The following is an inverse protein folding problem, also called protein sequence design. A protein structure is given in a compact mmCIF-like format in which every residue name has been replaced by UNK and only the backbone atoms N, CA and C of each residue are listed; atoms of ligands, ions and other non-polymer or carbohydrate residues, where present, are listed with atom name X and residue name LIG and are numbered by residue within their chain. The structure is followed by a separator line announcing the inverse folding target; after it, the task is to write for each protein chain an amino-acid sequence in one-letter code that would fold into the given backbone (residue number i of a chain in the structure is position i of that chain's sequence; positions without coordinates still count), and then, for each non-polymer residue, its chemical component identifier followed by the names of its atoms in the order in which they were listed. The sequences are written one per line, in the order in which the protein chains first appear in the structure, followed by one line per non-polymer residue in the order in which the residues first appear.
data_IF_228834743998
#
_entry.id   IF_228834743998
#
_cell.length_a   1.000
_cell.length_b   1.000
_cell.length_c   1.000
_cell.angle_alpha   90.00
_cell.angle_beta   90.00
_cell.angle_gamma   90.00
#
_symmetry.space_group_name_H-M   'P 1'
#
loop_
_entity.id
_entity.type
_entity.pdbx_description
1 polymer ?
#
# COMPACT_ATOMS: atom_id res chain seq x y z
N UNK A 1 17.43 -85.88 45.08
CA UNK A 1 17.52 -84.80 44.82
C UNK A 1 16.13 -84.11 44.93
N UNK A 2 15.81 -83.12 46.27
CA UNK A 2 14.44 -82.61 46.65
C UNK A 2 14.77 -81.14 46.00
N UNK A 3 13.42 -80.25 44.94
CA UNK A 3 13.40 -79.41 45.15
C UNK A 3 11.86 -78.75 45.83
N UNK A 4 11.68 -77.78 46.87
CA UNK A 4 11.39 -77.45 47.47
C UNK A 4 10.71 -76.12 46.68
N UNK A 5 9.40 -75.87 46.29
CA UNK A 5 8.35 -74.96 45.78
C UNK A 5 8.63 -73.61 46.75
N UNK A 6 8.39 -72.67 46.33
CA UNK A 6 7.90 -71.85 47.54
C UNK A 6 5.89 -71.59 47.33
N UNK A 7 6.00 -70.88 48.43
CA UNK A 7 4.47 -70.42 48.62
C UNK A 7 4.01 -69.09 47.85
N UNK A 8 2.67 -69.36 47.28
CA UNK A 8 2.08 -68.29 46.39
C UNK A 8 1.94 -66.98 47.16
N UNK A 9 2.27 -66.07 46.87
CA UNK A 9 1.83 -64.58 47.18
C UNK A 9 0.39 -63.92 47.08
N UNK A 10 -0.08 -63.96 47.85
CA UNK A 10 -1.40 -62.99 47.94
C UNK A 10 -1.68 -62.11 47.10
N UNK A 11 -2.69 -61.94 46.10
CA UNK A 11 -2.74 -60.51 45.07
C UNK A 11 -2.78 -59.56 46.30
N UNK A 12 -2.18 -58.34 46.19
CA UNK A 12 -2.33 -57.22 46.87
C UNK A 12 -3.13 -56.12 45.83
N UNK A 13 -4.23 -56.38 45.79
CA UNK A 13 -5.00 -55.14 45.03
C UNK A 13 -4.04 -53.94 44.66
N UNK A 14 -3.61 -53.58 43.69
CA UNK A 14 -3.01 -51.84 44.03
C UNK A 14 -4.58 -51.04 43.53
N UNK A 15 -4.78 -50.06 44.37
CA UNK A 15 -5.66 -49.24 44.44
C UNK A 15 -4.99 -47.93 43.64
N UNK A 16 -6.29 -47.58 41.95
CA UNK A 16 -5.48 -46.96 41.63
C UNK A 16 -4.91 -45.41 41.87
N UNK A 17 -3.64 -45.70 41.98
CA UNK A 17 -3.14 -43.76 42.24
C UNK A 17 -4.18 -42.47 41.76
N UNK A 18 -4.83 -42.11 42.30
CA UNK A 18 -5.36 -40.84 41.92
C UNK A 18 -4.02 -39.79 41.82
N UNK A 19 -3.92 -39.46 40.36
CA UNK A 19 -3.63 -38.70 39.76
C UNK A 19 -3.91 -37.50 40.69
N UNK A 20 -3.09 -36.48 42.00
CA UNK A 20 -3.13 -35.26 42.45
C UNK A 20 -3.56 -34.27 40.69
N UNK A 21 -4.97 -33.78 40.91
CA UNK A 21 -5.50 -32.96 40.45
C UNK A 21 -4.73 -31.72 41.10
N UNK A 22 -3.84 -31.15 39.93
CA UNK A 22 -2.90 -30.02 40.83
C UNK A 22 -4.37 -29.08 40.62
N UNK A 23 -4.45 -28.16 41.50
CA UNK A 23 -5.45 -26.79 41.57
C UNK A 23 -4.41 -26.33 40.99
N UNK A 24 -4.86 -24.99 40.10
CA UNK A 24 -4.29 -24.23 39.30
C UNK A 24 -3.65 -23.27 40.27
N UNK A 25 -2.46 -22.81 40.27
CA UNK A 25 -1.65 -22.29 40.81
C UNK A 25 -2.30 -20.77 40.57
N UNK A 26 -1.89 -20.02 42.12
CA UNK A 26 -1.92 -18.33 41.65
C UNK A 26 -1.62 -17.69 40.79
N UNK A 27 -0.09 -18.39 40.18
CA UNK A 27 0.32 -17.52 39.16
C UNK A 27 -0.12 -18.13 37.90
N UNK A 28 -0.32 -19.47 37.93
CA UNK A 28 -1.47 -19.53 36.41
C UNK A 28 -2.47 -18.96 35.89
N UNK A 29 -3.36 -18.42 36.98
CA UNK A 29 -4.98 -17.92 37.29
C UNK A 29 -4.21 -16.14 36.47
N UNK A 30 -2.93 -15.69 37.27
CA UNK A 30 -2.38 -14.72 37.01
C UNK A 30 -2.07 -14.20 35.67
N UNK A 31 -1.63 -15.58 35.28
CA UNK A 31 -1.00 -15.11 33.87
C UNK A 31 -2.49 -15.25 32.84
N UNK A 32 -3.68 -16.15 33.06
CA UNK A 32 -4.94 -16.31 32.86
C UNK A 32 -5.65 -14.76 32.28
N UNK A 33 -5.39 -14.27 33.84
CA UNK A 33 -6.20 -12.84 33.77
C UNK A 33 -5.34 -11.74 33.12
N UNK A 34 -4.00 -11.92 32.75
CA UNK A 34 -3.30 -11.24 32.37
C UNK A 34 -3.19 -11.41 30.34
N UNK A 35 -3.54 -12.15 29.87
CA UNK A 35 -3.56 -12.77 28.96
C UNK A 35 -5.17 -12.38 28.12
N UNK A 36 -5.99 -12.79 28.72
CA UNK A 36 -7.32 -11.72 28.66
C UNK A 36 -7.52 -10.57 28.76
N UNK A 37 -6.57 -9.75 29.57
CA UNK A 37 -6.78 -8.72 29.61
C UNK A 37 -5.90 -8.03 28.30
N UNK A 38 -5.17 -8.91 27.71
CA UNK A 38 -4.39 -8.88 26.90
C UNK A 38 -4.99 -8.76 25.20
N UNK A 39 -6.03 -9.74 25.63
CA UNK A 39 -6.82 -10.00 24.24
C UNK A 39 -8.04 -9.86 24.55
N UNK A 40 -8.37 -8.89 25.02
CA UNK A 40 -9.92 -8.32 25.74
C UNK A 40 -10.00 -7.04 24.40
N UNK A 41 -10.26 -7.16 23.17
CA UNK A 41 -10.70 -6.54 22.03
C UNK A 41 -12.15 -7.10 22.75
N UNK A 42 -12.64 -5.48 22.99
CA UNK A 42 -13.67 -5.41 22.77
C UNK A 42 -14.82 -4.85 21.73
N UNK A 43 -15.42 -4.53 21.68
CA UNK A 43 -16.20 -3.26 20.36
C UNK A 43 -16.03 -2.29 20.50
N UNK A 44 -15.76 -2.07 22.00
CA UNK A 44 -15.76 -0.39 22.39
C UNK A 44 -14.02 -0.35 21.66
N UNK A 45 -13.24 -0.70 21.75
CA UNK A 45 -11.48 -0.61 21.12
C UNK A 45 -11.58 -0.60 19.86
N UNK A 46 -12.59 -1.17 19.35
CA UNK A 46 -12.79 -1.48 17.70
C UNK A 46 -13.33 0.22 17.22
N UNK A 47 -14.28 0.37 18.18
CA UNK A 47 -15.32 1.59 17.75
C UNK A 47 -14.35 3.09 18.42
N UNK A 48 -13.68 3.05 19.04
CA UNK A 48 -12.69 3.81 19.90
C UNK A 48 -11.87 4.53 18.65
N UNK A 49 -11.46 3.44 18.24
CA UNK A 49 -9.89 2.77 17.06
C UNK A 49 -10.27 3.88 15.75
N UNK A 50 -11.84 3.28 15.30
CA UNK A 50 -12.67 3.77 14.39
C UNK A 50 -13.02 4.98 14.21
N UNK A 51 -13.21 5.35 15.57
CA UNK A 51 -14.04 7.01 15.63
C UNK A 51 -12.24 7.43 15.51
N UNK A 52 -11.47 7.70 15.86
CA UNK A 52 -10.52 8.77 15.98
C UNK A 52 -9.25 8.63 15.05
N UNK A 53 -10.08 7.44 13.86
CA UNK A 53 -9.47 7.16 12.76
C UNK A 53 -10.34 8.05 11.27
N UNK A 54 -11.27 8.22 12.09
CA UNK A 54 -12.72 8.44 11.40
C UNK A 54 -12.50 10.37 11.09
N UNK A 55 -12.43 10.58 13.12
CA UNK A 55 -12.04 11.79 12.98
C UNK A 55 -10.91 12.43 12.55
N UNK A 56 -9.36 12.17 12.64
CA UNK A 56 -8.35 11.95 11.96
C UNK A 56 -8.37 12.60 10.50
N UNK A 57 -9.37 11.60 9.54
CA UNK A 57 -9.34 11.57 8.25
C UNK A 57 -10.12 13.04 8.08
N UNK A 58 -11.18 12.82 8.87
CA UNK A 58 -12.19 14.36 8.22
C UNK A 58 -11.74 15.54 8.78
N UNK A 59 -10.64 15.48 9.78
CA UNK A 59 -9.78 16.84 9.94
C UNK A 59 -8.45 17.11 8.69
N UNK A 60 -8.17 16.09 8.41
CA UNK A 60 -7.17 16.04 7.26
C UNK A 60 -8.09 16.24 5.70
N UNK A 61 -9.19 16.11 5.54
CA UNK A 61 -10.14 16.37 4.36
C UNK A 61 -10.39 17.75 4.53
N UNK A 62 -10.47 18.23 5.54
CA UNK A 62 -11.06 19.67 6.26
C UNK A 62 -9.94 20.40 6.00
N UNK A 63 -8.60 20.55 6.31
CA UNK A 63 -7.36 21.03 5.64
C UNK A 63 -7.10 21.02 3.95
N UNK A 64 -7.72 19.71 3.47
CA UNK A 64 -7.41 19.98 2.36
C UNK A 64 -8.12 20.82 1.58
N UNK A 65 -9.86 20.49 2.11
CA UNK A 65 -10.63 21.21 1.28
C UNK A 65 -10.65 23.34 1.39
N UNK A 66 -10.09 23.39 2.93
CA UNK A 66 -9.47 24.90 3.10
C UNK A 66 -8.30 25.35 1.98
N UNK A 67 -7.02 24.24 1.85
CA UNK A 67 -5.93 25.01 1.22
C UNK A 67 -6.01 24.34 -0.32
N UNK A 68 -7.02 23.70 -0.70
CA UNK A 68 -7.13 23.48 -2.35
C UNK A 68 -7.30 24.90 -2.95
N UNK A 69 -8.20 25.78 -2.67
CA UNK A 69 -8.63 26.70 -3.62
C UNK A 69 -7.51 27.94 -3.37
N UNK A 70 -6.27 27.98 -2.07
CA UNK A 70 -5.21 28.64 -2.72
C UNK A 70 -4.51 28.43 -3.95
N UNK A 71 -4.46 29.53 -4.58
CA UNK A 71 -3.58 29.31 -5.57
C UNK A 71 -2.38 29.38 -5.48
N UNK A 72 -1.24 29.83 -4.87
CA UNK A 72 -0.03 29.20 -4.22
C UNK A 72 0.32 27.90 -4.50
N UNK A 73 -0.36 26.85 -3.73
CA UNK A 73 -0.19 25.25 -3.93
C UNK A 73 0.01 25.30 -5.52
N UNK A 74 -1.32 25.49 -6.54
CA UNK A 74 -1.22 25.61 -8.04
C UNK A 74 -0.66 26.06 -9.02
N UNK A 75 -0.28 27.53 -8.59
CA UNK A 75 0.37 28.56 -9.28
C UNK A 75 1.58 28.11 -10.38
N UNK A 76 2.44 27.48 -9.70
CA UNK A 76 3.99 26.95 -10.70
C UNK A 76 3.45 26.21 -11.62
N UNK A 77 2.67 25.13 -11.41
CA UNK A 77 2.27 24.31 -12.55
C UNK A 77 1.23 24.74 -13.40
N UNK A 78 0.05 25.44 -13.04
CA UNK A 78 -0.74 26.42 -13.63
C UNK A 78 0.01 27.35 -14.97
N UNK A 79 1.60 28.00 -14.40
CA UNK A 79 1.91 28.97 -15.02
C UNK A 79 3.11 28.15 -16.56
N UNK A 80 3.55 27.16 -15.86
CA UNK A 80 4.86 26.37 -16.72
C UNK A 80 4.19 25.30 -17.61
N UNK A 81 2.72 24.63 -16.82
CA UNK A 81 2.52 23.24 -17.65
C UNK A 81 0.73 22.77 -17.82
N UNK A 82 0.46 24.67 -18.40
CA UNK A 82 -1.60 24.33 -18.68
C UNK A 82 -1.57 23.51 -18.66
N UNK A 83 -1.33 22.69 -19.56
CA UNK A 83 -2.01 21.33 -20.04
C UNK A 83 -2.10 20.44 -19.24
N UNK A 84 -0.70 19.89 -17.94
CA UNK A 84 -1.08 19.25 -17.12
C UNK A 84 -1.56 19.93 -15.52
N UNK A 85 -1.94 20.95 -15.32
CA UNK A 85 -3.22 21.17 -14.48
C UNK A 85 -4.32 21.20 -14.53
N UNK A 86 -4.80 20.91 -13.47
CA UNK A 86 -6.08 20.61 -12.55
C UNK A 86 -7.17 21.16 -13.85
N UNK A 87 -8.26 20.66 -14.21
CA UNK A 87 -9.41 21.32 -14.57
C UNK A 87 -10.03 22.33 -13.60
N UNK A 88 -10.62 23.32 -13.38
CA UNK A 88 -11.08 23.78 -12.67
C UNK A 88 -12.65 23.25 -11.61
N UNK A 89 -12.12 22.84 -10.83
CA UNK A 89 -12.78 22.01 -9.57
C UNK A 89 -14.21 22.95 -8.91
N UNK A 90 -15.24 22.15 -8.62
CA UNK A 90 -16.26 22.81 -8.52
C UNK A 90 -16.07 23.48 -7.33
N UNK A 91 -16.90 24.55 -6.81
CA UNK A 91 -16.77 25.03 -5.15
C UNK A 91 -17.74 24.59 -4.74
N UNK A 92 -17.17 23.99 -3.74
CA UNK A 92 -18.25 23.41 -2.52
C UNK A 92 -17.38 21.80 -1.65
N UNK A 93 -18.04 21.93 -0.38
CA UNK A 93 -17.66 21.13 0.33
C UNK A 93 -17.47 19.47 -0.52
N UNK A 94 -16.44 19.18 -0.84
CA UNK A 94 -16.62 17.49 -1.30
C UNK A 94 -16.78 17.23 -2.87
N UNK A 95 -17.47 18.89 -3.63
CA UNK A 95 -17.82 18.67 -4.81
C UNK A 95 -16.95 17.95 -5.92
N UNK A 96 -15.80 18.27 -5.11
CA UNK A 96 -14.37 17.74 -6.23
C UNK A 96 -14.01 15.64 -5.92
N UNK A 97 -15.03 15.03 -5.29
CA UNK A 97 -14.89 13.97 -4.63
C UNK A 97 -15.33 13.08 -6.09
N UNK A 98 -16.31 13.42 -6.43
CA UNK A 98 -17.08 12.80 -7.55
C UNK A 98 -16.39 13.50 -8.65
N UNK A 99 -15.65 14.06 -9.22
CA UNK A 99 -15.14 14.68 -10.30
C UNK A 99 -13.69 14.19 -10.25
N UNK A 100 -12.97 13.82 -9.30
CA UNK A 100 -11.67 13.10 -9.49
C UNK A 100 -11.83 11.57 -9.11
N UNK A 101 -13.15 10.95 -8.83
CA UNK A 101 -13.63 9.70 -8.92
C UNK A 101 -13.74 9.12 -10.03
N UNK A 102 -14.54 9.74 -11.09
CA UNK A 102 -15.26 9.74 -12.34
C UNK A 102 -14.24 10.39 -13.47
N UNK A 103 -12.83 11.12 -13.50
CA UNK A 103 -11.87 11.19 -14.13
C UNK A 103 -11.57 10.08 -14.98
N UNK A 104 -11.35 10.21 -16.78
CA UNK A 104 -11.40 9.32 -17.40
C UNK A 104 -9.84 8.70 -17.26
N UNK A 105 -9.31 7.48 -17.49
CA UNK A 105 -8.23 6.86 -17.38
C UNK A 105 -7.36 8.09 -17.98
N UNK A 106 -7.45 7.94 -19.25
CA UNK A 106 -6.55 8.67 -20.18
C UNK A 106 -6.58 10.28 -19.96
N UNK A 107 -7.35 11.08 -19.50
CA UNK A 107 -6.67 12.50 -19.06
C UNK A 107 -6.59 12.19 -17.80
N UNK A 108 -6.47 11.60 -16.71
CA UNK A 108 -5.85 11.26 -15.72
C UNK A 108 -4.47 11.04 -16.11
N UNK A 109 -4.06 10.17 -16.83
CA UNK A 109 -2.48 9.62 -17.70
C UNK A 109 -2.09 10.57 -18.10
N UNK A 110 -2.40 11.64 -18.63
CA UNK A 110 -2.42 13.14 -19.67
C UNK A 110 -1.83 14.09 -18.18
N UNK A 111 -2.66 14.33 -17.39
CA UNK A 111 -2.35 15.16 -16.64
C UNK A 111 -1.26 15.18 -15.34
N UNK A 112 -1.11 13.56 -14.39
CA UNK A 112 -0.23 13.65 -14.02
C UNK A 112 0.78 12.50 -13.81
N UNK A 113 1.23 12.50 -15.57
CA UNK A 113 2.00 11.39 -15.72
C UNK A 113 2.11 10.07 -15.52
N UNK A 114 3.22 9.00 -16.15
CA UNK A 114 2.84 7.85 -15.56
C UNK A 114 3.36 7.05 -14.85
N UNK A 115 3.75 7.93 -13.85
CA UNK A 115 4.37 7.23 -12.59
C UNK A 115 3.19 7.38 -11.38
N UNK A 116 2.85 8.72 -10.93
CA UNK A 116 1.78 9.11 -10.71
C UNK A 116 0.31 8.80 -11.02
N UNK A 117 -0.09 7.96 -12.09
CA UNK A 117 -1.25 7.09 -12.76
C UNK A 117 -1.05 5.62 -12.16
N UNK A 118 0.60 5.14 -12.62
CA UNK A 118 0.65 3.90 -11.92
C UNK A 118 0.55 3.54 -10.33
N UNK A 119 0.87 4.57 -9.21
CA UNK A 119 0.66 4.62 -7.85
C UNK A 119 -1.02 4.81 -7.70
N UNK A 120 -1.75 5.71 -8.37
CA UNK A 120 -3.27 5.56 -8.77
C UNK A 120 -3.97 4.09 -8.56
N UNK A 121 -3.23 3.66 -9.81
CA UNK A 121 -3.95 2.35 -10.10
C UNK A 121 -3.43 1.13 -9.15
N UNK A 122 -2.46 1.59 -8.69
CA UNK A 122 -1.89 0.16 -7.09
C UNK A 122 -2.77 0.35 -6.34
N UNK A 123 -2.81 1.38 -5.69
CA UNK A 123 -3.77 1.66 -4.98
C UNK A 123 -5.58 1.64 -5.12
N UNK A 124 -5.89 1.90 -6.25
CA UNK A 124 -7.02 1.31 -6.80
C UNK A 124 -6.96 -0.46 -6.70
N UNK A 125 -5.86 -0.74 -7.02
CA UNK A 125 -5.96 -2.02 -7.14
C UNK A 125 -6.28 -3.47 -5.69
N UNK A 126 -5.48 -2.46 -4.51
CA UNK A 126 -5.54 -2.77 -3.69
C UNK A 126 -7.29 -2.05 -2.62
N UNK A 127 -7.52 -1.07 -3.29
CA UNK A 127 -9.39 -1.07 -2.72
C UNK A 127 -10.33 -1.92 -3.08
N UNK A 128 -9.67 -2.42 -4.57
CA UNK A 128 -10.60 -3.98 -4.86
C UNK A 128 -10.46 -5.16 -4.38
N UNK A 129 -9.27 -5.55 -4.11
CA UNK A 129 -9.07 -6.45 -3.10
C UNK A 129 -9.35 -6.79 -1.72
N UNK A 130 -9.72 -5.21 -1.03
CA UNK A 130 -10.26 -5.53 0.09
C UNK A 130 -11.91 -5.31 -0.05
N UNK A 131 -12.21 -4.51 -0.54
CA UNK A 131 -13.37 -4.66 -1.06
C UNK A 131 -14.01 -6.10 -1.19
N UNK A 132 -13.76 -6.80 -1.72
CA UNK A 132 -13.75 -8.02 -2.43
C UNK A 132 -13.56 -9.07 -0.75
N UNK A 133 -12.42 -8.84 -0.43
CA UNK A 133 -12.74 -9.38 1.27
C UNK A 133 -13.12 -9.23 1.83
N UNK A 134 -13.14 -7.67 2.07
CA UNK A 134 -14.43 -7.20 3.01
C UNK A 134 -15.82 -7.81 2.75
N UNK A 135 -16.14 -8.01 1.52
CA UNK A 135 -17.79 -8.60 1.02
C UNK A 135 -17.66 -10.07 1.37
N UNK A 136 -16.86 -10.55 0.87
CA UNK A 136 -16.73 -11.78 1.14
C UNK A 136 -16.51 -12.65 2.33
N UNK A 137 -16.14 -11.70 3.63
CA UNK A 137 -15.58 -12.30 4.52
C UNK A 137 -16.81 -11.57 5.82
N UNK A 138 -17.49 -10.69 4.87
CA UNK A 138 -18.72 -10.53 5.96
C UNK A 138 -20.08 -11.19 5.61
N UNK A 139 -20.07 -11.67 4.39
CA UNK A 139 -21.15 -12.54 3.50
C UNK A 139 -20.85 -14.10 4.39
N UNK A 140 -19.78 -14.53 4.26
CA UNK A 140 -19.20 -16.24 4.25
C UNK A 140 -18.83 -15.69 5.53
N UNK A 141 -17.75 -15.76 6.15
CA UNK A 141 -16.77 -15.66 7.33
C UNK A 141 -17.79 -15.60 8.20
N UNK A 142 -18.04 -14.03 8.30
CA UNK A 142 -18.87 -13.99 9.72
C UNK A 142 -20.17 -14.54 9.90
N UNK A 143 -21.16 -15.19 8.77
CA UNK A 143 -21.87 -16.28 9.33
C UNK A 143 -21.12 -17.89 10.06
N UNK A 144 -20.51 -17.76 9.31
CA UNK A 144 -20.04 -19.04 9.66
C UNK A 144 -19.42 -19.11 10.85
N UNK A 145 -18.46 -18.26 11.54
CA UNK A 145 -17.76 -18.19 12.51
C UNK A 145 -18.83 -17.75 14.18
N UNK A 146 -20.32 -17.07 13.70
CA UNK A 146 -20.89 -16.43 14.27
C UNK A 146 -21.96 -17.75 14.84
N UNK A 147 -22.15 -18.53 13.86
CA UNK A 147 -22.85 -19.62 14.05
C UNK A 147 -22.48 -20.89 14.88
N UNK A 148 -21.21 -20.95 14.87
CA UNK A 148 -20.19 -21.87 15.49
C UNK A 148 -20.34 -22.27 17.23
N UNK A 149 -20.82 -23.29 17.88
CA UNK A 149 -20.52 -23.78 18.51
C UNK A 149 -19.46 -23.46 20.08
N UNK A 150 -18.89 -22.17 20.20
CA UNK A 150 -17.78 -22.50 20.89
C UNK A 150 -17.17 -22.80 22.54
N UNK A 151 -16.42 -23.64 22.17
CA UNK A 151 -15.85 -24.79 23.40
C UNK A 151 -15.22 -23.84 24.43
N UNK A 152 -15.27 -22.88 24.35
CA UNK A 152 -14.42 -21.38 25.22
C UNK A 152 -15.34 -20.43 25.69
N UNK A 153 -15.91 -20.95 26.72
CA UNK A 153 -16.85 -19.73 26.86
C UNK A 153 -16.31 -18.21 27.57
N UNK A 154 -15.31 -17.91 27.07
CA UNK A 154 -14.75 -17.01 27.82
C UNK A 154 -13.85 -15.91 27.02
N UNK A 155 -14.43 -15.66 25.72
CA UNK A 155 -13.56 -14.63 24.85
C UNK A 155 -14.74 -13.49 24.79
N UNK A 156 -14.79 -12.35 25.00
CA UNK A 156 -15.52 -11.20 25.17
C UNK A 156 -16.62 -11.35 23.16
N UNK A 157 -16.99 -10.27 22.98
CA UNK A 157 -18.48 -10.67 21.95
C UNK A 157 -17.61 -10.33 20.77
N UNK A 158 -16.36 -9.56 20.32
CA UNK A 158 -15.70 -9.42 19.40
C UNK A 158 -14.90 -11.11 18.50
N UNK A 159 -14.86 -11.78 19.24
CA UNK A 159 -14.15 -13.57 19.68
C UNK A 159 -15.32 -14.22 18.89
N UNK A 160 -16.53 -14.05 19.38
CA UNK A 160 -17.50 -14.51 18.79
C UNK A 160 -17.75 -14.76 16.67
N UNK A 161 -16.91 -13.81 16.71
CA UNK A 161 -16.62 -13.63 15.16
C UNK A 161 -15.56 -13.84 14.43
N UNK A 162 -14.92 -14.67 15.45
CA UNK A 162 -13.65 -15.08 14.64
C UNK A 162 -13.48 -16.68 15.07
N UNK A 163 -12.54 -16.84 13.69
CA UNK A 163 -11.80 -18.15 13.19
C UNK A 163 -11.55 -18.85 15.05
N UNK A 164 -11.42 -18.46 16.08
CA UNK A 164 -11.52 -18.93 17.48
C UNK A 164 -12.69 -19.41 18.51
N UNK A 165 -13.61 -18.88 17.92
CA UNK A 165 -14.98 -19.43 17.95
C UNK A 165 -15.55 -20.81 17.40
N UNK A 166 -14.42 -21.42 16.81
CA UNK A 166 -15.13 -22.38 16.12
C UNK A 166 -13.97 -23.77 16.57
N UNK A 167 -14.58 -24.84 17.09
CA UNK A 167 -14.30 -25.78 17.48
C UNK A 167 -12.92 -26.65 16.47
N UNK A 168 -12.04 -26.94 17.53
CA UNK A 168 -11.03 -27.53 16.90
C UNK A 168 -11.36 -28.88 16.08
N UNK A 169 -11.05 -29.34 15.04
CA UNK A 169 -11.49 -30.06 13.71
C UNK A 169 -12.56 -29.99 13.40
N UNK A 170 -13.33 -28.60 13.28
CA UNK A 170 -14.37 -29.14 12.58
C UNK A 170 -14.59 -28.90 11.45
N UNK A 171 -15.64 -29.22 10.89
CA UNK A 171 -15.56 -29.37 9.51
C UNK A 171 -16.01 -28.06 8.75
N UNK A 172 -16.47 -27.39 9.47
CA UNK A 172 -16.43 -25.75 9.20
C UNK A 172 -15.13 -25.26 8.73
N UNK A 173 -14.03 -25.85 9.44
CA UNK A 173 -12.75 -24.74 9.14
C UNK A 173 -12.55 -24.82 7.72
N UNK A 174 -13.02 -25.60 6.97
CA UNK A 174 -12.86 -26.11 5.58
C UNK A 174 -13.05 -24.46 5.00
N UNK A 175 -14.04 -23.76 5.41
CA UNK A 175 -14.46 -22.69 4.82
C UNK A 175 -13.22 -21.77 4.65
N UNK A 176 -13.18 -21.16 5.39
CA UNK A 176 -11.84 -19.88 5.78
C UNK A 176 -10.55 -20.34 4.77
N UNK A 177 -10.32 -21.97 4.89
CA UNK A 177 -9.43 -22.52 4.14
C UNK A 177 -9.27 -22.10 2.94
N UNK A 178 -10.63 -22.69 1.92
CA UNK A 178 -11.43 -22.26 0.66
C UNK A 178 -11.65 -21.06 0.63
N UNK A 179 -11.58 -19.89 1.51
CA UNK A 179 -11.72 -18.29 1.34
C UNK A 179 -10.44 -17.79 0.91
N UNK A 180 -9.45 -18.40 1.66
CA UNK A 180 -8.22 -17.96 1.63
C UNK A 180 -7.33 -18.16 0.05
N UNK A 181 -8.07 -19.70 -0.40
CA UNK A 181 -6.93 -20.15 -2.11
C UNK A 181 -7.87 -18.62 -2.99
N UNK A 182 -9.40 -18.58 -2.67
CA UNK A 182 -10.28 -17.35 -3.15
C UNK A 182 -9.27 -16.21 -3.37
N UNK A 183 -9.60 -15.96 -2.47
CA UNK A 183 -8.73 -14.38 -2.18
C UNK A 183 -7.11 -14.29 -2.90
N UNK A 184 -6.28 -15.29 -2.67
CA UNK A 184 -5.11 -15.00 -3.04
C UNK A 184 -5.36 -15.44 -4.84
N UNK A 185 -5.96 -16.16 -5.35
CA UNK A 185 -6.60 -16.31 -6.51
C UNK A 185 -6.94 -15.16 -7.07
N UNK A 186 -7.83 -14.38 -6.58
CA UNK A 186 -8.30 -13.15 -6.63
C UNK A 186 -7.46 -11.71 -6.63
N UNK A 187 -6.26 -12.09 -5.70
CA UNK A 187 -5.47 -10.87 -5.93
C UNK A 187 -4.24 -11.18 -6.95
N UNK A 188 -3.92 -12.45 -7.27
CA UNK A 188 -2.91 -12.71 -8.65
C UNK A 188 -3.52 -12.66 -9.60
N UNK A 189 -4.83 -12.74 -9.87
CA UNK A 189 -5.43 -12.20 -10.93
C UNK A 189 -5.41 -10.83 -10.97
N UNK A 190 -5.95 -9.98 -10.40
CA UNK A 190 -5.95 -8.89 -10.35
C UNK A 190 -4.77 -8.04 -10.96
N UNK A 191 -3.29 -8.61 -9.82
CA UNK A 191 -2.22 -8.13 -10.20
C UNK A 191 -1.63 -8.62 -11.63
N UNK A 192 -1.84 -9.29 -12.18
CA UNK A 192 -1.29 -10.12 -13.53
C UNK A 192 -2.27 -9.16 -14.44
N UNK A 193 -3.44 -8.93 -14.04
CA UNK A 193 -4.58 -8.04 -15.55
C UNK A 193 -4.13 -6.29 -15.35
N UNK A 194 -3.29 -5.69 -14.05
CA UNK A 194 -3.13 -4.76 -14.06
C UNK A 194 -1.59 -4.78 -14.53
N UNK A 195 -0.41 -5.62 -14.54
CA UNK A 195 0.68 -5.79 -14.86
C UNK A 195 0.65 -5.85 -16.62
N UNK A 196 -0.50 -6.99 -17.07
CA UNK A 196 -0.51 -7.00 -18.32
C UNK A 196 -1.10 -5.38 -18.94
N UNK A 197 -1.75 -4.72 -18.59
CA UNK A 197 -1.85 -3.91 -19.09
C UNK A 197 -1.21 -2.44 -18.90
N UNK A 198 -0.41 -2.72 -17.78
CA UNK A 198 1.07 -1.48 -17.40
C UNK A 198 1.60 -1.55 -18.64
N UNK A 199 2.10 -2.45 -19.36
CA UNK A 199 3.10 -2.93 -20.69
C UNK A 199 2.28 -2.19 -21.64
N UNK A 200 1.18 -1.86 -22.22
CA UNK A 200 0.67 -1.68 -23.21
C UNK A 200 0.51 0.25 -22.71
N UNK A 201 0.15 0.41 -21.36
CA UNK A 201 0.31 1.95 -21.10
C UNK A 201 1.59 2.72 -20.78
N UNK A 202 2.70 2.11 -21.19
CA UNK A 202 4.09 2.04 -20.75
C UNK A 202 4.47 2.38 -21.93
N UNK A 203 4.11 1.43 -22.95
CA UNK A 203 4.51 1.50 -24.29
C UNK A 203 3.63 2.68 -25.57
N UNK A 204 2.16 2.90 -25.05
CA UNK A 204 1.60 4.04 -25.18
C UNK A 204 2.03 5.24 -24.90
N UNK A 205 2.74 5.21 -23.48
CA UNK A 205 2.98 6.49 -23.11
C UNK A 205 4.46 6.98 -23.76
N UNK A 206 5.09 6.14 -23.82
CA UNK A 206 6.45 6.32 -24.63
C UNK A 206 6.69 7.07 -25.76
N UNK A 207 5.21 6.30 -26.79
CA UNK A 207 5.02 6.78 -28.35
C UNK A 207 4.55 7.85 -28.62
N UNK A 208 3.80 8.62 -27.53
CA UNK A 208 2.87 9.82 -27.47
C UNK A 208 4.20 10.81 -27.39
N UNK A 209 4.09 11.89 -28.37
CA UNK A 209 4.27 13.38 -28.04
C UNK A 209 4.27 13.78 -26.87
N UNK A 210 5.13 14.10 -26.01
CA UNK A 210 4.85 15.28 -24.66
C UNK A 210 5.45 16.67 -24.84
N UNK A 211 4.42 17.31 -25.24
CA UNK A 211 4.61 18.47 -25.20
C UNK A 211 5.89 19.46 -24.27
N UNK A 212 5.63 18.68 -23.00
CA UNK A 212 6.89 19.02 -22.25
C UNK A 212 8.21 18.55 -21.95
N UNK A 213 8.81 17.42 -22.52
CA UNK A 213 9.39 16.45 -22.77
C UNK A 213 10.27 16.58 -24.08
N UNK A 214 11.24 17.09 -24.51
CA UNK A 214 12.05 17.27 -25.56
C UNK A 214 12.06 15.68 -26.19
N UNK A 215 11.96 16.16 -27.52
CA UNK A 215 11.79 14.68 -28.15
C UNK A 215 12.91 13.91 -27.80
N UNK A 216 14.24 15.03 -27.74
CA UNK A 216 15.46 13.83 -27.62
C UNK A 216 15.66 13.43 -26.79
N UNK A 217 14.86 13.29 -25.26
CA UNK A 217 14.73 12.32 -23.81
C UNK A 217 13.97 11.04 -24.40
N UNK A 218 13.51 11.14 -25.85
CA UNK A 218 12.78 9.69 -26.08
C UNK A 218 13.63 8.68 -26.83
N UNK A 219 14.96 9.65 -27.22
CA UNK A 219 16.55 8.71 -27.96
C UNK A 219 17.10 8.73 -27.42
N UNK A 220 17.49 9.16 -26.15
CA UNK A 220 18.51 9.16 -25.83
C UNK A 220 18.79 7.77 -24.53
N UNK A 221 19.80 7.68 -24.34
CA UNK A 221 20.37 6.48 -23.22
C UNK A 221 21.21 7.00 -22.38
N UNK A 222 21.22 6.86 -21.13
CA UNK A 222 22.07 7.33 -20.12
C UNK A 222 23.02 6.23 -19.98
N UNK A 223 24.12 6.55 -19.80
CA UNK A 223 25.08 5.25 -19.85
C UNK A 223 26.17 5.23 -18.36
N UNK A 224 25.85 4.26 -17.43
CA UNK A 224 26.83 4.86 -16.24
C UNK A 224 28.03 3.93 -16.22
N UNK A 225 29.02 4.07 -15.36
CA UNK A 225 30.02 3.88 -14.98
C UNK A 225 31.06 3.51 -16.19
N UNK A 226 31.18 4.52 -17.49
CA UNK A 226 32.20 4.87 -18.43
C UNK A 226 33.62 4.25 -18.16
N UNK A 227 34.46 3.31 -18.83
CA UNK A 227 36.20 2.77 -18.63
C UNK A 227 36.25 4.03 -19.33
N UNK A 228 37.82 4.36 -18.62
CA UNK A 228 38.44 5.63 -18.61
C UNK A 228 38.62 5.98 -20.17
N UNK A 229 38.71 4.72 -21.44
CA UNK A 229 39.20 5.14 -22.62
C UNK A 229 37.86 5.63 -23.34
N UNK A 230 36.86 5.45 -23.00
CA UNK A 230 35.54 5.56 -23.32
C UNK A 230 34.86 7.55 -22.58
N UNK A 231 35.96 7.60 -22.03
CA UNK A 231 35.41 9.23 -20.96
C UNK A 231 35.44 10.18 -22.00
N UNK A 232 35.22 10.54 -23.43
CA UNK A 232 35.54 11.56 -24.34
C UNK A 232 34.33 11.56 -24.83
N UNK A 233 33.76 12.19 -25.59
CA UNK A 233 32.90 12.42 -26.60
C UNK A 233 33.05 11.82 -27.91
N UNK A 234 33.77 11.72 -28.11
CA UNK A 234 34.38 11.47 -29.20
C UNK A 234 34.88 9.91 -29.43
N UNK A 235 35.32 9.18 -28.35
CA UNK A 235 35.71 7.95 -27.88
C UNK A 235 34.12 7.09 -27.63
N UNK A 236 33.03 7.80 -27.15
CA UNK A 236 31.76 7.40 -26.87
C UNK A 236 30.82 7.08 -27.83
N UNK A 237 31.24 8.47 -28.76
CA UNK A 237 30.19 8.50 -30.20
C UNK A 237 31.12 7.80 -31.42
N UNK A 238 32.56 6.97 -31.61
CA UNK A 238 32.82 6.38 -32.21
C UNK A 238 32.58 4.77 -31.81
N UNK A 239 32.59 4.63 -30.18
CA UNK A 239 32.18 3.37 -29.60
C UNK A 239 30.79 2.53 -30.28
N UNK A 240 29.71 3.87 -29.82
CA UNK A 240 28.47 3.68 -30.46
C UNK A 240 28.00 3.29 -31.89
N UNK A 241 29.11 4.59 -32.72
CA UNK A 241 28.87 4.05 -33.99
C UNK A 241 28.92 3.25 -35.03
N UNK A 242 30.07 1.88 -33.89
CA UNK A 242 30.22 0.45 -34.27
C UNK A 242 29.28 -0.19 -33.89
N UNK A 243 28.70 0.21 -33.53
CA UNK A 243 27.30 -0.79 -32.94
C UNK A 243 26.08 -0.65 -33.49
N UNK A 244 25.53 0.43 -33.88
CA UNK A 244 24.74 0.89 -34.40
C UNK A 244 24.92 2.30 -35.73
N UNK A 245 25.54 1.73 -36.58
CA UNK A 245 25.97 2.55 -37.87
C UNK A 245 25.02 3.71 -38.58
N UNK A 246 25.36 5.07 -38.28
CA UNK A 246 24.38 5.85 -38.82
C UNK A 246 23.25 6.24 -37.90
N UNK A 247 23.21 5.80 -36.87
CA UNK A 247 21.77 5.85 -35.34
C UNK A 247 22.52 6.54 -34.43
N UNK A 248 23.78 7.57 -34.25
CA UNK A 248 23.49 8.03 -33.44
C UNK A 248 24.22 9.44 -33.67
N UNK A 249 23.36 10.02 -33.00
CA UNK A 249 23.25 11.95 -33.53
C UNK A 249 24.24 12.39 -32.58
N UNK A 250 24.20 12.39 -31.57
CA UNK A 250 25.65 12.76 -30.66
C UNK A 250 25.62 12.18 -29.05
N UNK A 251 27.33 11.85 -29.01
CA UNK A 251 27.49 11.57 -27.68
C UNK A 251 27.70 12.63 -26.49
N UNK A 252 27.70 13.16 -25.53
CA UNK A 252 27.67 13.30 -24.40
C UNK A 252 28.63 12.99 -23.17
N UNK A 253 29.68 13.21 -22.83
CA UNK A 253 30.19 12.85 -21.42
C UNK A 253 29.38 13.72 -20.06
N UNK A 254 28.76 13.51 -19.17
CA UNK A 254 28.76 14.40 -18.05
C UNK A 254 29.50 14.07 -17.10
N UNK A 255 30.35 15.69 -17.05
CA UNK A 255 31.48 15.76 -16.23
C UNK A 255 30.72 15.63 -14.89
N UNK A 256 31.01 15.79 -13.29
CA UNK A 256 30.40 16.02 -12.30
C UNK A 256 31.18 17.30 -11.74
N UNK A 257 30.32 18.35 -11.85
CA UNK A 257 30.39 19.86 -11.84
C UNK A 257 29.64 19.82 -10.45
N UNK A 258 30.40 19.41 -8.84
CA UNK A 258 29.80 19.82 -8.02
C UNK A 258 29.14 21.09 -7.83
N UNK A 259 30.52 22.06 -7.73
CA UNK A 259 29.71 23.75 -7.84
C UNK A 259 29.16 24.19 -8.85
N UNK A 260 29.27 23.34 -9.94
CA UNK A 260 27.99 24.00 -10.70
C UNK A 260 26.45 23.85 -10.51
N UNK A 261 26.31 22.56 -9.75
CA UNK A 261 25.37 21.63 -8.98
C UNK A 261 24.80 22.41 -8.07
N UNK A 262 25.39 23.24 -7.17
CA UNK A 262 25.57 23.49 -5.72
C UNK A 262 24.73 25.04 -6.79
N UNK A 263 25.31 25.64 -7.31
CA UNK A 263 24.54 26.86 -8.12
C UNK A 263 23.31 26.84 -8.57
N UNK A 264 23.39 25.95 -9.52
CA UNK A 264 21.98 25.33 -10.26
C UNK A 264 20.94 25.88 -8.80
N UNK A 265 21.19 24.29 -8.04
CA UNK A 265 20.38 24.24 -7.01
C UNK A 265 20.01 25.55 -5.96
N UNK A 266 20.61 26.70 -5.81
CA UNK A 266 20.84 27.90 -5.44
C UNK A 266 19.95 28.42 -6.16
N UNK A 267 20.14 28.48 -7.29
CA UNK A 267 19.33 29.29 -8.28
C UNK A 267 17.83 28.75 -8.43
N UNK A 268 17.75 27.32 -8.48
CA UNK A 268 16.48 26.85 -8.22
C UNK A 268 15.53 26.91 -7.18
N UNK A 269 16.12 27.47 -5.84
CA UNK A 269 15.43 27.68 -4.96
C UNK A 269 15.14 28.98 -4.74
N UNK A 270 15.84 29.94 -5.33
CA UNK A 270 15.44 31.40 -5.34
C UNK A 270 14.05 31.81 -6.40
N UNK A 271 14.24 30.73 -7.32
CA UNK A 271 13.15 30.34 -8.39
C UNK A 271 12.07 30.69 -7.89
N UNK A 272 12.02 29.70 -6.94
CA UNK A 272 10.85 28.54 -6.59
C UNK A 272 10.00 30.06 -5.37
N UNK A 273 10.93 30.37 -4.27
CA UNK A 273 10.88 31.69 -3.62
C UNK A 273 10.20 32.55 -4.86
N UNK A 274 10.40 33.11 -5.66
CA UNK A 274 9.76 33.86 -6.28
C UNK A 274 8.61 33.69 -7.15
N UNK A 275 8.31 32.58 -7.48
CA UNK A 275 7.35 31.98 -7.75
C UNK A 275 5.87 31.62 -6.95
N UNK A 276 6.43 31.50 -5.29
CA UNK A 276 5.35 31.75 -4.28
C UNK A 276 4.77 32.73 -4.08
N UNK A 277 5.97 33.92 -4.20
CA UNK A 277 5.57 35.32 -3.80
C UNK A 277 5.23 36.03 -5.02
N UNK A 278 5.15 35.49 -5.84
CA UNK A 278 3.96 36.27 -7.03
C UNK A 278 2.92 35.32 -6.94
N UNK A 279 2.50 34.11 -6.60
CA UNK A 279 0.99 33.42 -6.35
C UNK A 279 0.57 33.91 -5.29
N UNK A 280 1.15 34.41 -4.19
CA UNK A 280 0.79 35.19 -2.75
C UNK A 280 0.06 36.61 -2.85
N UNK A 281 0.67 37.35 -3.93
CA UNK A 281 0.41 38.66 -4.29
C UNK A 281 -0.99 38.09 -5.35
N UNK A 282 -0.94 37.52 -6.27
CA UNK A 282 -2.01 37.28 -7.05
C UNK A 282 -3.41 36.38 -6.23
N UNK A 283 -3.15 36.33 -5.18
CA UNK A 283 -4.30 35.26 -4.04
C UNK A 283 -4.81 36.87 -3.41
N UNK A 284 -3.82 37.81 -2.96
CA UNK A 284 -4.28 39.02 -2.56
C UNK A 284 -4.45 40.19 -3.02
N UNK A 285 -4.55 40.04 -4.29
CA UNK A 285 -5.21 41.02 -5.43
C UNK A 285 -6.76 40.13 -6.05
N UNK A 286 -6.99 38.77 -5.53
CA UNK A 286 -8.00 38.51 -6.02
C UNK A 286 -9.54 38.30 -4.79
N UNK A 287 -8.97 38.88 -3.82
CA UNK A 287 -10.05 39.23 -2.42
C UNK A 287 -10.43 40.70 -2.73
N UNK A 288 -9.79 41.50 -3.68
CA UNK A 288 -10.69 43.10 -3.73
C UNK A 288 -11.31 43.02 -4.74
#
# INVERSE_FOLDING_TARGET
VSQSSPPAARGERATPMATPTASPSAADDAVDDRLEAVYAYSWDNIGTSALWGAVGGLALMLVFELKRSKRSVYWPKRKHMPHRSPSEMPLGLGAWVPTALMMPNEELLRKTGLDAYMMLRYIKMCMRVAACSTFFGLTVLFPVYGTAESSQKAAGDFYHYTSTNVAQRAERLWAPVVMAYLYTFHACFLIYRDYANLLGWRQEWLSRPDPDTPAQVRYSIFVDRLPVELRSDTALRAYFERLFPGQVHSAVVCMQLSELDQLCAARQDVVDRLEHAEADRADTRGCG
#
